data_IF_844959815795
#
_entry.id   IF_844959815795
#
_cell.length_a   1.000
_cell.length_b   1.000
_cell.length_c   1.000
_cell.angle_alpha   90.00
_cell.angle_beta   90.00
_cell.angle_gamma   90.00
#
_symmetry.space_group_name_H-M   'P 1'
#
loop_
_entity.id
_entity.type
_entity.pdbx_description
1 polymer ?
#
# COMPACT_ATOMS: atom_id res chain seq x y z
N UNK A 1 -7.01 9.57 8.81
CA UNK A 1 -8.13 8.43 8.31
C UNK A 1 -7.37 6.73 8.27
N UNK A 2 -7.86 6.10 8.80
CA UNK A 2 -7.09 4.32 8.81
C UNK A 2 -8.07 3.63 8.21
N UNK A 3 -7.63 2.00 8.62
CA UNK A 3 -8.58 0.96 7.58
C UNK A 3 -9.86 1.46 8.66
N UNK A 4 -10.08 1.33 9.55
CA UNK A 4 -11.41 1.47 10.00
C UNK A 4 -12.08 2.79 9.72
N UNK A 5 -12.12 3.53 9.32
CA UNK A 5 -12.93 4.97 9.11
C UNK A 5 -13.05 4.75 7.33
N UNK A 6 -11.77 3.88 6.53
CA UNK A 6 -12.30 3.38 5.33
C UNK A 6 -13.33 2.47 5.37
N UNK A 7 -13.54 1.64 5.80
CA UNK A 7 -14.54 0.45 5.97
C UNK A 7 -16.03 1.31 5.97
N UNK A 8 -15.92 2.25 7.61
CA UNK A 8 -17.11 2.63 7.69
C UNK A 8 -17.51 3.17 6.57
N UNK A 9 -16.67 4.27 5.76
CA UNK A 9 -17.21 5.04 4.82
C UNK A 9 -17.84 4.22 3.06
N UNK A 10 -17.07 3.06 3.33
CA UNK A 10 -17.67 1.92 2.23
C UNK A 10 -18.84 1.53 2.78
N UNK A 11 -19.18 1.40 3.99
CA UNK A 11 -20.20 0.76 4.90
C UNK A 11 -21.80 2.09 4.67
N UNK A 12 -21.53 2.44 4.31
CA UNK A 12 -22.49 3.80 3.90
C UNK A 12 -22.74 3.49 2.51
N UNK A 13 -22.52 2.74 1.68
CA UNK A 13 -23.00 2.83 0.13
C UNK A 13 -23.31 1.29 -0.16
N UNK A 14 -22.25 -0.08 0.97
CA UNK A 14 -22.69 -1.26 1.09
C UNK A 14 -24.44 -1.37 1.67
N UNK A 15 -24.93 -2.78 2.06
CA UNK A 15 -25.62 -2.94 2.33
C UNK A 15 -25.31 -3.42 4.22
N UNK A 16 -23.72 -4.18 4.05
CA UNK A 16 -23.46 -4.59 5.36
C UNK A 16 -22.27 -3.92 5.93
N UNK A 17 -22.09 -3.85 6.58
CA UNK A 17 -20.83 -4.28 7.57
C UNK A 17 -19.47 -4.84 7.09
N UNK A 18 -20.25 -6.08 7.32
CA UNK A 18 -19.44 -7.25 6.63
C UNK A 18 -18.93 -7.00 5.46
N UNK A 19 -19.64 -7.12 4.51
CA UNK A 19 -19.08 -6.66 3.21
C UNK A 19 -18.53 -5.50 2.64
N UNK A 20 -18.97 -4.09 3.43
CA UNK A 20 -17.66 -3.17 3.38
C UNK A 20 -16.16 -3.54 3.80
N UNK A 21 -16.56 -4.82 4.79
CA UNK A 21 -15.28 -4.68 5.47
C UNK A 21 -14.17 -5.85 4.58
N UNK A 22 -15.05 -6.37 3.94
CA UNK A 22 -14.49 -7.68 2.56
C UNK A 22 -14.17 -7.12 2.07
N UNK A 23 -15.11 -6.23 1.28
CA UNK A 23 -14.32 -5.37 -0.42
C UNK A 23 -13.09 -4.57 -0.04
N UNK A 24 -12.96 -4.10 1.11
CA UNK A 24 -11.69 -3.34 1.51
C UNK A 24 -10.69 -4.20 1.76
N UNK A 25 -10.70 -5.32 2.51
CA UNK A 25 -9.49 -6.63 2.31
C UNK A 25 -9.22 -6.68 1.22
N UNK A 26 -10.14 -7.64 0.62
CA UNK A 26 -9.97 -8.09 -0.82
C UNK A 26 -9.31 -7.00 -1.89
N UNK A 27 -9.86 -5.76 -1.79
CA UNK A 27 -8.55 -4.56 -2.66
C UNK A 27 -7.38 -4.07 -2.37
N UNK A 28 -7.00 -4.35 -1.41
CA UNK A 28 -6.03 -4.32 -0.70
C UNK A 28 -4.82 -5.87 -0.69
N UNK A 29 -5.65 -6.50 -0.88
CA UNK A 29 -5.10 -7.91 -1.20
C UNK A 29 -4.83 -8.23 -2.43
N UNK A 30 -5.89 -7.61 -3.28
CA UNK A 30 -5.12 -7.71 -4.90
C UNK A 30 -4.39 -7.13 -5.06
N UNK A 31 -4.40 -5.64 -4.47
CA UNK A 31 -3.11 -4.61 -4.97
C UNK A 31 -1.65 -5.29 -4.85
N UNK A 32 -1.92 -5.91 -3.28
CA UNK A 32 -0.39 -6.64 -2.35
C UNK A 32 -0.18 -7.91 -3.53
N UNK A 33 -1.17 -8.59 -3.87
CA UNK A 33 -1.26 -9.65 -5.02
C UNK A 33 -0.44 -9.40 -6.27
N UNK A 34 -0.71 -8.74 -6.84
CA UNK A 34 -0.27 -7.76 -8.36
C UNK A 34 1.02 -6.89 -8.45
N UNK A 35 1.35 -6.17 -6.85
CA UNK A 35 2.77 -4.99 -6.95
C UNK A 35 3.69 -6.77 -6.49
N UNK A 36 3.31 -8.26 -5.91
CA UNK A 36 4.30 -8.94 -5.36
C UNK A 36 4.51 -9.85 -6.93
N UNK A 37 4.33 -9.37 -8.15
CA UNK A 37 4.19 -10.41 -9.57
C UNK A 37 4.77 -9.50 -10.31
N UNK A 38 5.31 -8.44 -9.72
CA UNK A 38 5.96 -7.01 -10.30
C UNK A 38 4.64 -6.19 -11.08
N UNK A 39 3.54 -6.22 -11.29
CA UNK A 39 2.48 -6.45 -11.88
C UNK A 39 2.29 -4.59 -11.69
N UNK A 40 1.88 -3.24 -12.71
CA UNK A 40 1.45 -2.29 -12.63
C UNK A 40 0.22 -2.09 -12.21
N UNK A 41 -0.40 -1.67 -10.56
CA UNK A 41 -1.79 -1.18 -10.66
C UNK A 41 -1.81 0.17 -10.80
N UNK A 42 -3.00 0.50 -11.64
CA UNK A 42 -3.41 1.67 -11.99
C UNK A 42 -4.66 2.03 -11.26
N UNK A 43 -5.12 2.89 -11.10
CA UNK A 43 -6.77 3.09 -10.41
C UNK A 43 -6.93 4.67 -11.40
N UNK A 44 -7.82 5.10 -11.94
CA UNK A 44 -7.99 6.21 -12.56
C UNK A 44 -8.46 6.84 -11.72
N UNK A 45 -7.88 8.23 -12.05
CA UNK A 45 -8.52 9.26 -11.02
C UNK A 45 -7.99 8.97 -9.19
N UNK A 46 -6.98 8.16 -9.07
CA UNK A 46 -6.73 7.69 -7.91
C UNK A 46 -5.17 8.14 -7.88
N UNK A 47 -4.65 6.74 -8.55
CA UNK A 47 -2.93 6.65 -8.64
C UNK A 47 -2.42 5.47 -8.98
N UNK A 48 -1.34 5.36 -8.91
CA UNK A 48 -0.36 4.09 -9.99
C UNK A 48 -0.08 3.68 -9.01
N UNK A 49 0.26 2.61 -8.76
CA UNK A 49 0.96 1.51 -8.08
C UNK A 49 2.19 0.58 -8.49
N UNK A 50 3.25 0.54 -8.44
CA UNK A 50 4.22 0.11 -9.17
C UNK A 50 5.32 -0.51 -7.81
N UNK A 51 5.68 -1.65 -8.17
CA UNK A 51 7.38 -1.91 -7.56
C UNK A 51 8.49 -0.66 -8.04
N UNK A 52 9.40 -0.50 -7.19
CA UNK A 52 10.70 0.72 -7.86
C UNK A 52 11.87 -0.18 -7.42
N UNK A 53 12.12 -1.04 -8.43
CA UNK A 53 14.01 -1.62 -7.60
C UNK A 53 14.54 -0.65 -7.70
N UNK A 54 15.61 -0.36 -5.95
CA UNK A 54 16.16 0.47 -5.91
C UNK A 54 17.60 -0.12 -5.84
N UNK A 55 18.56 0.80 -6.68
CA UNK A 55 20.01 0.38 -5.90
C UNK A 55 21.18 0.88 -4.66
N UNK A 56 21.53 -0.09 -4.10
CA UNK A 56 22.38 -0.11 -3.20
C UNK A 56 22.77 1.76 -3.02
N UNK A 57 22.56 1.74 -1.98
CA UNK A 57 23.51 2.99 -1.85
C UNK A 57 23.65 3.51 -0.22
N UNK A 58 25.10 4.68 -0.30
CA UNK A 58 25.92 4.80 1.03
C UNK A 58 24.46 5.59 1.98
N UNK A 59 24.07 5.09 2.92
CA UNK A 59 23.61 6.06 4.15
C UNK A 59 24.78 6.47 5.07
N UNK A 60 24.02 7.66 5.88
CA UNK A 60 24.62 7.71 7.17
C UNK A 60 23.37 7.35 8.56
N UNK A 61 23.98 7.20 9.22
CA UNK A 61 23.48 7.02 10.80
C UNK A 61 23.13 8.17 11.46
N UNK A 62 21.59 8.86 11.79
CA UNK A 62 21.22 9.85 11.94
C UNK A 62 21.76 10.22 13.28
N UNK A 63 22.45 9.25 13.99
CA UNK A 63 22.29 9.32 15.40
C UNK A 63 24.10 9.79 15.77
N UNK A 64 25.24 8.67 14.99
CA UNK A 64 26.66 8.70 14.95
C UNK A 64 27.25 9.10 13.46
N UNK A 65 26.51 9.41 12.58
CA UNK A 65 27.26 9.70 11.40
C UNK A 65 27.74 8.70 10.32
N UNK A 66 28.04 7.45 11.44
CA UNK A 66 28.42 6.73 10.23
C UNK A 66 28.04 6.12 8.72
N UNK A 67 29.14 5.74 7.87
CA UNK A 67 28.78 5.26 6.75
C UNK A 67 27.87 4.02 6.71
N UNK A 68 26.29 3.53 6.57
CA UNK A 68 26.07 2.36 6.55
C UNK A 68 25.28 2.31 4.73
N UNK A 69 25.51 0.94 5.09
CA UNK A 69 25.40 0.07 3.40
C UNK A 69 23.08 0.67 3.19
N UNK A 70 22.38 0.96 2.68
CA UNK A 70 21.04 0.92 2.57
C UNK A 70 21.17 -0.18 1.06
N UNK A 71 20.92 -1.71 1.24
CA UNK A 71 20.83 -2.58 0.49
C UNK A 71 19.26 -2.19 -0.28
#
# INVERSE_FOLDING_TARGET
MNRLDIIKAVAKVLSTKGEASKAVETTFETIRLALRQDEKVVISNFGTFRVKARQARTGRNPKTGDTVEVP
#
